data_IF_805304425423
#
_entry.id   IF_805304425423
#
_cell.length_a   1.000
_cell.length_b   1.000
_cell.length_c   1.000
_cell.angle_alpha   90.00
_cell.angle_beta   90.00
_cell.angle_gamma   90.00
#
_symmetry.space_group_name_H-M   'P 1'
#
loop_
_entity.id
_entity.type
_entity.pdbx_description
1 polymer ?
#
# COMPACT_ATOMS: atom_id res chain seq x y z
N UNK A 1 15.37 -31.16 -64.72
CA UNK A 1 14.44 -31.48 -63.55
C UNK A 1 15.58 -30.50 -62.77
N UNK A 2 14.83 -29.20 -61.84
CA UNK A 2 15.06 -28.34 -60.42
C UNK A 2 14.12 -27.74 -60.30
N UNK A 3 12.86 -28.11 -59.24
CA UNK A 3 12.33 -27.09 -58.62
C UNK A 3 13.06 -26.40 -57.34
N UNK A 4 13.42 -25.34 -57.93
CA UNK A 4 13.93 -24.68 -56.36
C UNK A 4 12.68 -23.80 -55.87
N UNK A 5 11.90 -24.76 -54.74
CA UNK A 5 11.15 -24.26 -53.82
C UNK A 5 12.52 -22.96 -52.86
N UNK A 6 11.57 -21.87 -52.88
CA UNK A 6 12.31 -21.18 -51.51
C UNK A 6 11.43 -21.19 -50.49
N UNK A 7 12.06 -21.99 -49.30
CA UNK A 7 10.77 -22.01 -48.51
C UNK A 7 11.32 -20.14 -47.49
N UNK A 8 10.24 -19.58 -47.47
CA UNK A 8 10.35 -18.01 -46.72
C UNK A 8 10.17 -18.76 -45.37
N UNK A 9 10.90 -18.43 -44.79
CA UNK A 9 11.26 -19.06 -43.02
C UNK A 9 10.51 -17.50 -42.15
N UNK A 10 9.67 -17.37 -42.00
CA UNK A 10 9.22 -16.32 -41.33
C UNK A 10 9.92 -16.72 -39.76
N UNK A 11 10.53 -16.07 -39.70
CA UNK A 11 10.60 -15.60 -38.32
C UNK A 11 9.48 -15.05 -37.12
N UNK A 12 9.26 -15.63 -36.33
CA UNK A 12 7.86 -15.11 -35.55
C UNK A 12 8.68 -14.43 -34.35
N UNK A 13 8.34 -13.00 -34.57
CA UNK A 13 8.59 -12.18 -33.38
C UNK A 13 7.58 -12.68 -32.06
N UNK A 14 8.13 -13.28 -31.32
CA UNK A 14 7.17 -13.51 -30.31
C UNK A 14 6.89 -12.88 -29.07
N UNK A 15 5.88 -11.36 -28.98
CA UNK A 15 5.93 -10.33 -28.14
C UNK A 15 5.34 -10.54 -27.00
N UNK A 16 6.34 -10.84 -26.10
CA UNK A 16 5.68 -11.60 -24.81
C UNK A 16 5.00 -10.01 -24.35
N UNK A 17 3.98 -10.08 -24.35
CA UNK A 17 3.21 -8.77 -23.47
C UNK A 17 3.36 -8.74 -22.35
N UNK A 18 3.98 -8.13 -21.45
CA UNK A 18 3.88 -7.84 -20.13
C UNK A 18 2.29 -7.48 -19.92
N UNK A 19 1.37 -8.09 -19.55
CA UNK A 19 0.34 -7.60 -18.86
C UNK A 19 0.32 -7.08 -17.23
N UNK A 20 0.58 -5.76 -17.18
CA UNK A 20 0.29 -5.21 -16.04
C UNK A 20 -1.12 -5.82 -15.23
N UNK A 21 -1.17 -5.97 -14.36
CA UNK A 21 -2.39 -6.25 -13.52
C UNK A 21 -2.50 -5.56 -12.72
N UNK A 22 -3.95 -4.80 -12.59
CA UNK A 22 -4.53 -4.18 -11.36
C UNK A 22 -4.77 -5.01 -10.23
N UNK A 23 -4.47 -5.41 -9.21
CA UNK A 23 -4.67 -6.49 -8.11
C UNK A 23 -5.31 -5.84 -7.14
N UNK A 24 -6.58 -6.71 -6.28
CA UNK A 24 -6.50 -5.84 -5.32
C UNK A 24 -6.38 -6.60 -3.66
N UNK A 25 -5.81 -5.89 -3.23
CA UNK A 25 -5.14 -6.25 -2.00
C UNK A 25 -6.69 -5.63 -0.57
N UNK A 26 -6.17 -6.37 0.29
CA UNK A 26 -6.73 -6.17 1.77
C UNK A 26 -6.01 -5.41 3.01
N UNK A 27 -6.40 -4.70 3.69
CA UNK A 27 -5.76 -4.48 4.61
C UNK A 27 -6.56 -4.36 5.84
N UNK A 28 -6.99 -5.09 6.95
CA UNK A 28 -7.32 -5.35 7.69
C UNK A 28 -7.34 -3.84 9.19
N UNK A 29 -8.85 -3.30 9.34
CA UNK A 29 -8.50 -2.10 10.54
C UNK A 29 -8.96 -3.14 11.89
N UNK A 30 -8.16 -3.49 12.75
CA UNK A 30 -8.58 -4.39 13.39
C UNK A 30 -8.58 -3.42 14.96
N UNK A 31 -9.43 -3.98 15.98
CA UNK A 31 -9.67 -3.58 17.01
C UNK A 31 -10.11 -4.97 18.02
N UNK A 32 -8.88 -5.15 18.48
CA UNK A 32 -8.65 -6.15 19.34
C UNK A 32 -8.83 -6.31 20.86
N UNK A 33 -9.27 -6.27 21.76
CA UNK A 33 -9.50 -5.44 23.49
C UNK A 33 -8.75 -7.05 24.25
N UNK A 34 -8.57 -7.75 23.87
CA UNK A 34 -7.74 -9.17 24.32
C UNK A 34 -6.23 -9.03 24.20
N UNK A 35 -5.92 -8.33 22.89
CA UNK A 35 -4.40 -8.44 22.74
C UNK A 35 -3.37 -7.45 23.22
N UNK A 36 -2.31 -7.57 23.44
CA UNK A 36 -1.57 -6.21 23.87
C UNK A 36 -1.50 -5.21 23.23
N UNK A 37 -1.50 -5.06 21.41
CA UNK A 37 -2.45 -3.92 20.71
C UNK A 37 -3.42 -4.55 20.05
N UNK A 38 -3.75 -3.57 20.79
CA UNK A 38 -5.75 -2.85 20.32
C UNK A 38 -5.96 -2.33 19.21
N UNK A 39 -5.39 -1.51 18.59
CA UNK A 39 -5.82 -1.10 17.58
C UNK A 39 -4.52 -1.35 16.23
N UNK A 40 -4.91 -1.85 15.38
CA UNK A 40 -3.75 -2.34 14.42
C UNK A 40 -4.44 -1.89 13.11
N UNK A 41 -3.46 -2.77 12.56
CA UNK A 41 -3.74 -2.54 10.35
C UNK A 41 -3.21 -3.89 10.13
N UNK A 42 -3.94 -4.69 9.86
CA UNK A 42 -3.16 -5.68 9.28
C UNK A 42 -3.74 -6.46 7.65
N UNK A 43 -2.38 -6.77 6.59
CA UNK A 43 -1.12 -6.11 7.19
C UNK A 43 -0.53 -4.83 8.05
N UNK A 44 -0.31 -4.48 8.83
CA UNK A 44 0.50 -2.64 8.64
C UNK A 44 1.61 -3.04 7.87
N UNK A 45 2.19 -3.72 7.02
CA UNK A 45 3.15 -3.29 6.16
C UNK A 45 2.67 -4.05 4.79
N UNK A 46 2.39 -3.55 3.70
CA UNK A 46 2.01 -3.90 2.21
C UNK A 46 2.96 -3.52 1.04
N UNK A 47 2.94 -4.23 0.13
CA UNK A 47 3.78 -3.78 -1.19
C UNK A 47 2.80 -4.42 -2.06
N UNK A 48 2.70 -3.54 -2.67
CA UNK A 48 1.81 -3.74 -3.94
C UNK A 48 2.46 -2.62 -5.21
N UNK A 49 2.04 -3.04 -6.86
CA UNK A 49 2.61 -2.71 -7.59
C UNK A 49 1.91 -1.36 -8.31
N UNK A 50 2.44 -0.64 -8.95
CA UNK A 50 1.80 1.18 -9.36
C UNK A 50 0.56 0.19 -10.36
N UNK A 51 -0.95 0.63 -10.20
CA UNK A 51 -2.04 0.39 -10.59
C UNK A 51 -2.62 -0.54 -9.34
N UNK A 52 -2.47 -1.12 -8.36
CA UNK A 52 -3.02 -2.12 -7.33
C UNK A 52 -3.99 -0.76 -6.75
N UNK A 53 -5.08 -1.95 -6.21
CA UNK A 53 -5.96 -1.11 -5.32
C UNK A 53 -6.21 -2.14 -3.85
N UNK A 54 -5.68 -0.54 -2.86
CA UNK A 54 -5.55 -1.66 -1.37
C UNK A 54 -7.49 -0.97 -0.87
N UNK A 55 -7.40 -2.10 -0.26
CA UNK A 55 -8.93 -1.79 0.21
C UNK A 55 -8.86 -2.11 1.97
N UNK A 56 -9.35 -1.11 2.53
CA UNK A 56 -9.54 -0.74 4.25
C UNK A 56 -10.28 -1.56 4.41
N UNK A 57 -11.07 -2.64 5.43
CA UNK A 57 -12.12 -3.11 5.79
C UNK A 57 -12.39 -3.18 6.90
N UNK A 58 -13.22 -2.45 7.54
CA UNK A 58 -13.37 -2.61 9.19
C UNK A 58 -13.58 -3.96 9.57
N UNK A 59 -13.02 -4.64 10.48
CA UNK A 59 -12.89 -6.09 11.65
C UNK A 59 -13.95 -5.96 12.24
N UNK A 60 -14.55 -4.52 12.98
CA UNK A 60 -14.97 -4.56 14.35
C UNK A 60 -16.07 -3.11 14.03
N UNK A 61 -17.06 -3.14 15.19
CA UNK A 61 -18.06 -2.12 15.49
C UNK A 61 -17.45 -0.90 16.31
N UNK A 62 -16.34 -0.84 15.68
CA UNK A 62 -15.67 0.73 16.14
C UNK A 62 -14.85 1.56 15.31
N UNK A 63 -14.85 2.92 15.29
CA UNK A 63 -14.79 3.68 14.42
C UNK A 63 -13.09 3.55 13.76
N UNK A 64 -12.99 3.58 12.54
CA UNK A 64 -11.46 3.66 12.56
C UNK A 64 -11.36 4.59 10.78
N UNK A 65 -10.44 5.21 10.58
CA UNK A 65 -10.16 5.86 9.28
C UNK A 65 -8.86 5.45 8.61
N UNK A 66 -8.39 6.13 7.25
CA UNK A 66 -7.07 5.85 6.91
C UNK A 66 -6.45 7.17 6.70
N UNK A 67 -5.48 7.67 7.12
CA UNK A 67 -4.87 9.39 6.32
C UNK A 67 -3.54 9.23 6.35
N UNK A 68 -3.33 9.05 5.04
CA UNK A 68 -2.09 8.85 5.02
C UNK A 68 -1.25 10.24 5.18
N UNK A 69 0.01 10.35 6.31
CA UNK A 69 0.70 11.53 6.63
C UNK A 69 1.82 11.31 5.48
N UNK A 70 2.49 10.46 4.97
CA UNK A 70 3.86 10.52 4.51
C UNK A 70 3.47 9.72 2.83
N UNK A 71 3.11 10.54 1.74
CA UNK A 71 3.26 10.09 0.41
C UNK A 71 4.13 11.03 -0.60
N UNK A 72 3.92 10.15 -1.67
CA UNK A 72 5.66 10.64 -2.74
C UNK A 72 5.35 11.81 -3.23
N UNK A 73 5.79 12.41 -3.21
CA UNK A 73 5.91 13.99 -4.50
C UNK A 73 5.14 13.96 -5.69
N UNK A 74 4.62 15.07 -5.73
CA UNK A 74 3.06 15.36 -6.42
C UNK A 74 1.55 14.36 -6.58
N UNK A 75 1.81 13.33 -5.19
CA UNK A 75 0.38 13.00 -4.57
C UNK A 75 -0.45 13.71 -3.89
N UNK A 76 -1.61 14.37 -4.13
CA UNK A 76 -2.38 14.89 -3.37
C UNK A 76 -2.57 14.12 -2.20
N UNK A 77 -3.74 14.95 -0.98
CA UNK A 77 -3.69 14.84 0.32
C UNK A 77 -4.42 12.76 0.13
N UNK A 78 -4.47 12.01 0.83
CA UNK A 78 -5.25 10.89 0.58
C UNK A 78 -5.78 10.58 2.08
N UNK A 79 -7.01 10.35 2.68
CA UNK A 79 -7.78 10.30 3.20
C UNK A 79 -9.08 9.34 3.19
N UNK A 80 -9.50 8.58 4.06
CA UNK A 80 -10.99 7.99 4.34
C UNK A 80 -11.61 8.29 4.88
N UNK A 81 -13.27 8.35 4.37
CA UNK A 81 -14.35 8.51 5.59
C UNK A 81 -13.69 8.08 6.95
N UNK A 82 -14.75 8.34 7.63
CA UNK A 82 -14.56 7.65 9.29
C UNK A 82 -15.89 6.36 8.60
N UNK A 83 -14.99 5.11 8.97
CA UNK A 83 -15.61 3.74 8.70
C UNK A 83 -16.47 3.58 10.25
N UNK A 84 -17.43 3.66 10.09
CA UNK A 84 -18.13 3.23 11.62
C UNK A 84 -17.83 2.08 12.05
N UNK A 85 -18.77 1.26 11.33
CA UNK A 85 -19.20 -0.03 11.39
C UNK A 85 -18.34 -1.43 11.01
N UNK A 86 -18.45 -2.17 11.68
CA UNK A 86 -18.09 -3.48 10.96
C UNK A 86 -17.99 -4.06 9.39
N UNK A 87 -17.34 -4.28 8.58
CA UNK A 87 -17.66 -4.29 7.38
C UNK A 87 -17.67 -2.92 6.72
N UNK A 88 -17.59 -2.22 7.01
CA UNK A 88 -17.33 -0.79 6.17
C UNK A 88 -16.05 -0.69 5.62
N UNK A 89 -16.14 -0.47 4.15
CA UNK A 89 -14.76 -0.76 3.85
C UNK A 89 -14.68 0.57 2.73
N UNK A 90 -13.15 0.68 2.71
CA UNK A 90 -12.87 2.14 1.71
C UNK A 90 -11.72 1.94 0.69
N UNK A 91 -11.95 2.00 -0.59
CA UNK A 91 -10.50 1.47 -1.45
C UNK A 91 -9.91 2.45 -2.07
N UNK A 92 -8.87 2.66 -2.56
CA UNK A 92 -8.11 3.47 -2.82
C UNK A 92 -6.81 2.83 -3.96
N UNK A 93 -6.48 3.25 -5.43
CA UNK A 93 -5.89 3.06 -6.08
C UNK A 93 -4.58 3.71 -6.51
N UNK A 94 -3.01 2.82 -5.98
CA UNK A 94 -2.22 3.47 -6.21
C UNK A 94 -1.21 3.82 -7.23
N UNK A 95 -0.99 4.46 -7.93
CA UNK A 95 -0.63 4.66 -9.30
C UNK A 95 0.93 5.55 -9.15
N UNK A 96 1.28 5.90 -8.38
CA UNK A 96 2.78 6.62 -7.98
C UNK A 96 3.79 5.42 -6.86
N UNK A 97 4.63 5.25 -7.58
CA UNK A 97 5.37 4.46 -7.15
C UNK A 97 6.01 5.76 -5.67
N UNK A 98 6.71 5.04 -4.83
CA UNK A 98 7.22 5.20 -3.21
C UNK A 98 6.45 4.61 -2.42
N UNK A 99 6.98 5.12 -1.10
CA UNK A 99 6.65 5.05 0.44
C UNK A 99 5.82 5.87 0.87
N UNK A 100 4.38 5.07 1.63
CA UNK A 100 3.60 5.62 1.75
C UNK A 100 3.17 5.20 3.20
N UNK A 101 3.48 6.26 4.35
CA UNK A 101 2.91 6.34 5.34
C UNK A 101 1.54 6.42 5.67
N UNK A 102 0.54 5.63 6.94
CA UNK A 102 -0.70 6.18 7.06
C UNK A 102 -0.99 5.73 8.53
N UNK A 103 -2.15 6.22 9.13
CA UNK A 103 -2.17 6.04 10.57
C UNK A 103 -4.07 6.16 10.70
N UNK A 104 -4.66 5.57 11.56
CA UNK A 104 -6.14 6.36 12.06
C UNK A 104 -6.14 7.12 12.76
N UNK A 105 -6.71 8.50 12.29
CA UNK A 105 -6.40 9.73 13.03
C UNK A 105 -7.03 9.31 15.00
N UNK A 106 -8.80 8.90 14.88
CA UNK A 106 -8.50 8.51 16.24
C UNK A 106 -7.81 7.32 17.29
N UNK A 107 -7.50 6.67 16.75
CA UNK A 107 -5.91 5.42 17.28
C UNK A 107 -4.87 6.29 17.30
N UNK A 108 -4.66 7.55 16.90
CA UNK A 108 -2.81 7.56 16.43
C UNK A 108 -2.41 7.52 17.60
N UNK A 109 -2.46 8.08 18.73
CA UNK A 109 -2.10 7.92 20.52
C UNK A 109 -1.61 6.11 20.78
N UNK A 110 -2.38 5.42 20.30
CA UNK A 110 -2.40 3.68 20.76
C UNK A 110 -1.24 3.53 19.57
N UNK A 111 -0.73 3.97 18.37
CA UNK A 111 0.08 3.75 17.34
C UNK A 111 -0.62 2.28 16.59
N UNK A 112 -1.70 3.08 15.75
CA UNK A 112 -2.32 2.64 14.91
C UNK A 112 -1.94 3.73 13.61
N UNK A 113 -0.78 2.83 13.28
CA UNK A 113 -0.30 3.10 11.60
C UNK A 113 0.50 2.18 10.73
N UNK A 114 0.40 1.89 9.83
CA UNK A 114 1.00 1.20 8.54
C UNK A 114 1.90 1.80 7.58
N UNK A 115 2.04 1.23 6.79
CA UNK A 115 3.73 1.79 5.83
C UNK A 115 2.59 0.99 4.43
N UNK A 116 2.88 1.37 3.53
CA UNK A 116 2.50 0.87 2.09
C UNK A 116 3.79 1.08 0.62
N UNK A 117 4.74 0.24 0.25
CA UNK A 117 4.97 0.60 -0.85
C UNK A 117 4.58 0.31 -1.87
N UNK A 118 4.36 1.61 -2.91
CA UNK A 118 4.06 1.26 -4.33
C UNK A 118 5.31 0.71 -5.39
N UNK A 119 5.65 0.10 -5.78
CA UNK A 119 6.60 -0.43 -6.12
C UNK A 119 8.02 -0.62 -5.83
N UNK A 120 8.69 0.35 -5.96
CA UNK A 120 9.94 1.06 -5.33
C UNK A 120 9.88 1.77 -4.06
N UNK A 121 10.59 1.74 -3.08
CA UNK A 121 10.76 2.81 -1.74
C UNK A 121 10.87 4.18 -2.46
N UNK A 122 10.62 5.03 -1.98
CA UNK A 122 10.87 6.33 -2.40
C UNK A 122 13.07 6.42 -1.39
N UNK A 123 12.94 6.98 -2.49
CA UNK A 123 14.82 7.17 -1.99
C UNK A 123 14.68 8.12 -0.65
N UNK A 124 15.05 7.67 0.29
CA UNK A 124 14.80 8.36 1.75
C UNK A 124 16.44 9.17 1.54
N UNK A 125 15.77 10.64 1.78
CA UNK A 125 17.03 11.51 2.56
C UNK A 125 16.81 10.79 3.63
N UNK A 126 18.57 10.28 4.08
CA UNK A 126 18.32 9.74 5.48
C UNK A 126 18.18 10.77 6.55
N UNK A 127 16.98 10.69 7.29
CA UNK A 127 17.09 11.66 8.72
C UNK A 127 17.85 10.94 9.51
N UNK A 128 19.21 11.69 9.99
CA UNK A 128 19.91 11.45 10.97
C UNK A 128 19.75 11.20 12.22
N UNK A 129 20.49 9.81 12.58
CA UNK A 129 20.87 9.59 13.84
C UNK A 129 19.71 10.57 14.72
N UNK A 130 19.07 10.58 15.81
CA UNK A 130 18.64 11.34 16.65
C UNK A 130 18.93 10.44 18.06
N UNK A 131 19.97 10.96 18.28
CA UNK A 131 20.79 11.46 19.57
C UNK A 131 20.12 11.06 20.65
N UNK A 132 19.42 10.15 21.24
CA UNK A 132 18.72 9.95 22.77
C UNK A 132 19.23 10.64 23.81
N UNK A 133 19.57 12.02 23.97
CA UNK A 133 19.81 12.64 25.35
C UNK A 133 18.97 12.33 26.15
N UNK A 134 18.73 11.77 26.73
CA UNK A 134 17.66 11.56 28.23
C UNK A 134 18.26 13.24 28.97
N UNK A 135 17.20 13.90 29.60
CA UNK A 135 17.24 15.02 30.33
C UNK A 135 15.78 14.59 31.15
N UNK A 136 16.06 13.92 32.26
CA UNK A 136 15.59 13.51 33.33
C UNK A 136 15.36 15.41 34.26
N UNK A 137 13.84 15.38 34.00
CA UNK A 137 13.08 16.14 35.42
C UNK A 137 11.90 15.68 35.82
#
# INVERSE_FOLDING_TARGET
>A
MLKATFLLSTIGFLVFVMQARAETFTVNMVTDIESEKIYFFEPNHLVVQPGDTVTFLNRQEDSHNVVFERVPEGVDSIESPMLENASDTWSHTFTVEGSYSFHCHPHAGAGMSGMLIVGKPSEGKSGGEANHDSHSH
#
